data_IF_338324331691
#
_entry.id   IF_338324331691
#
_cell.length_a   1.000
_cell.length_b   1.000
_cell.length_c   1.000
_cell.angle_alpha   90.00
_cell.angle_beta   90.00
_cell.angle_gamma   90.00
#
_symmetry.space_group_name_H-M   'P 1'
#
loop_
_entity.id
_entity.type
_entity.pdbx_description
1 polymer ?
#
# COMPACT_ATOMS: atom_id res chain seq x y z
N UNK A 1 -13.52 -4.78 -2.63
CA UNK A 1 -12.67 -4.67 -1.60
C UNK A 1 -11.46 -3.89 -2.44
N UNK A 2 -10.87 -4.05 -3.75
CA UNK A 2 -10.07 -3.42 -4.79
C UNK A 2 -10.58 -1.90 -4.23
N UNK A 3 -11.72 -0.98 -4.18
CA UNK A 3 -11.37 0.45 -3.96
C UNK A 3 -10.75 0.67 -2.43
N UNK A 4 -10.41 -0.08 -1.39
CA UNK A 4 -10.16 0.17 -0.02
C UNK A 4 -8.84 -0.67 0.06
N UNK A 5 -8.43 -0.97 -0.85
CA UNK A 5 -6.86 -1.69 -0.63
C UNK A 5 -5.67 -0.98 0.10
N UNK A 6 -5.91 0.07 -0.40
CA UNK A 6 -4.80 0.99 0.01
C UNK A 6 -4.64 1.05 1.63
N UNK A 7 -6.06 0.71 1.74
CA UNK A 7 -5.73 0.87 4.07
C UNK A 7 -5.44 -0.44 4.68
N UNK A 8 -5.32 -1.73 3.76
CA UNK A 8 -4.00 -2.48 3.95
C UNK A 8 -3.00 -2.13 4.13
N UNK A 9 -2.38 -1.49 2.96
CA UNK A 9 -1.21 -1.06 2.87
C UNK A 9 -0.07 -0.15 3.80
N UNK A 10 -1.70 0.78 4.19
CA UNK A 10 -1.36 1.48 5.32
C UNK A 10 -1.11 1.37 6.80
N UNK A 11 -1.71 0.45 6.95
CA UNK A 11 -2.20 -0.38 8.50
C UNK A 11 -0.65 -1.59 8.22
N UNK A 12 -0.22 -1.88 7.61
CA UNK A 12 1.08 -2.87 7.25
C UNK A 12 2.13 -1.76 7.99
N UNK A 13 2.12 -0.79 7.09
CA UNK A 13 3.32 0.27 7.65
C UNK A 13 3.63 0.93 8.96
N UNK A 14 2.01 1.26 9.13
CA UNK A 14 2.09 1.75 10.67
C UNK A 14 2.30 0.53 11.35
N UNK A 15 2.25 -0.71 11.39
CA UNK A 15 2.31 -1.82 12.17
C UNK A 15 3.64 -2.04 12.42
N UNK A 16 4.96 -1.35 11.69
CA UNK A 16 5.68 -1.37 12.07
C UNK A 16 6.92 -0.25 13.07
N UNK A 17 6.93 -0.38 14.09
CA UNK A 17 7.28 0.70 14.88
C UNK A 17 8.59 1.32 14.90
N UNK A 18 9.58 0.89 14.53
CA UNK A 18 10.79 1.29 14.23
C UNK A 18 10.95 2.16 12.85
N UNK A 19 9.68 2.31 11.75
CA UNK A 19 9.61 2.55 10.41
C UNK A 19 8.93 3.86 11.15
N UNK A 20 7.89 3.72 11.85
CA UNK A 20 6.96 5.05 12.71
C UNK A 20 7.94 5.73 13.43
N UNK A 21 8.93 5.43 13.77
CA UNK A 21 10.18 6.30 14.30
C UNK A 21 10.91 7.15 13.66
N UNK A 22 11.27 6.70 12.47
CA UNK A 22 12.29 6.96 11.83
C UNK A 22 11.39 8.06 10.56
N UNK A 23 10.18 8.10 10.85
CA UNK A 23 9.64 9.12 9.80
C UNK A 23 8.94 10.48 10.97
N UNK A 24 9.15 11.73 10.53
CA UNK A 24 7.81 12.54 11.10
C UNK A 24 6.69 12.28 11.71
N UNK A 25 5.77 12.87 12.78
CA UNK A 25 4.68 12.70 13.25
C UNK A 25 3.79 12.22 12.07
N UNK A 26 2.51 11.81 11.74
CA UNK A 26 1.88 11.62 11.00
C UNK A 26 2.17 11.67 9.15
N UNK A 27 3.77 11.04 8.89
CA UNK A 27 4.39 10.94 7.68
C UNK A 27 3.88 9.77 6.75
N UNK A 28 3.04 9.16 7.14
CA UNK A 28 2.67 8.29 6.02
C UNK A 28 0.93 8.69 5.42
N UNK A 29 0.54 9.13 4.76
CA UNK A 29 -0.53 9.84 3.80
C UNK A 29 -1.06 9.09 2.53
N UNK A 30 -2.05 9.11 2.52
CA UNK A 30 -3.04 8.66 1.72
C UNK A 30 -3.10 9.47 0.92
N UNK A 31 -2.66 9.52 -0.98
CA UNK A 31 -3.23 10.40 -2.29
C UNK A 31 -2.03 11.61 -2.35
N UNK A 32 -2.05 11.79 -1.46
CA UNK A 32 -1.19 13.34 -1.18
C UNK A 32 -0.80 13.57 0.00
N UNK A 33 0.66 14.18 0.45
CA UNK A 33 1.28 14.49 1.23
C UNK A 33 0.42 15.66 1.78
N UNK A 34 -0.30 15.65 2.71
CA UNK A 34 -0.88 15.96 4.12
C UNK A 34 -1.92 17.36 3.04
N UNK A 35 -2.99 17.08 2.47
CA UNK A 35 -4.12 18.08 1.46
C UNK A 35 -4.10 19.17 2.07
N UNK A 36 -3.99 19.56 2.73
CA UNK A 36 -4.30 20.59 4.13
C UNK A 36 -2.70 21.69 3.53
N UNK A 37 -1.99 20.80 3.39
CA UNK A 37 -0.31 21.49 3.55
C UNK A 37 0.13 21.82 2.01
N UNK A 38 0.99 23.09 2.00
CA UNK A 38 1.77 23.72 1.16
C UNK A 38 2.78 22.43 1.21
N UNK A 39 3.00 21.37 -0.64
CA UNK A 39 3.38 20.28 -0.80
C UNK A 39 5.35 20.93 0.09
N UNK A 40 5.40 22.31 -0.42
CA UNK A 40 7.08 22.49 -0.40
C UNK A 40 7.74 22.75 1.22
N UNK A 41 6.78 22.72 2.15
CA UNK A 41 6.80 22.25 3.32
C UNK A 41 6.88 21.30 4.25
N UNK A 42 6.19 20.16 3.52
CA UNK A 42 6.15 19.07 3.91
C UNK A 42 7.79 18.55 4.71
N UNK A 43 7.91 18.24 5.35
CA UNK A 43 8.96 17.13 6.43
C UNK A 43 9.58 16.00 5.75
N UNK A 44 10.51 15.97 5.14
CA UNK A 44 11.23 14.59 4.67
C UNK A 44 11.62 13.70 5.71
N UNK A 45 12.08 12.71 5.97
CA UNK A 45 11.10 11.61 4.84
C UNK A 45 9.87 11.50 4.79
N UNK A 46 9.05 11.04 4.36
CA UNK A 46 7.70 10.81 4.04
C UNK A 46 7.37 9.73 3.46
N UNK A 47 6.09 9.02 3.49
CA UNK A 47 5.57 7.97 2.66
C UNK A 47 3.80 8.50 1.97
N UNK A 48 3.67 7.98 0.56
CA UNK A 48 2.20 8.04 0.44
C UNK A 48 1.70 6.70 0.30
N UNK A 49 0.67 6.51 0.30
CA UNK A 49 0.33 5.16 -0.03
C UNK A 49 -0.49 5.93 -1.20
N UNK A 50 -0.89 5.15 -2.60
CA UNK A 50 -2.11 5.56 -3.22
C UNK A 50 -2.53 4.11 -3.74
N UNK A 51 -3.81 4.04 -3.82
CA UNK A 51 -4.67 3.59 -4.97
C UNK A 51 -5.16 4.23 -6.39
N UNK A 52 -4.10 3.68 -7.24
CA UNK A 52 -3.97 4.34 -8.77
C UNK A 52 -5.37 3.65 -9.17
N UNK A 53 -5.83 2.63 -8.91
CA UNK A 53 -7.06 2.17 -9.84
C UNK A 53 -6.47 0.84 -10.01
N UNK A 54 -7.69 0.20 -10.74
CA UNK A 54 -7.47 -1.18 -11.22
C UNK A 54 -9.00 -1.42 -12.17
N UNK A 55 -8.54 -2.48 -12.47
CA UNK A 55 -10.11 -3.05 -13.39
C UNK A 55 -11.10 -4.74 -12.56
N UNK A 56 -12.02 -4.83 -13.04
CA UNK A 56 -12.54 -6.03 -12.87
C UNK A 56 -12.19 -7.34 -13.67
N UNK A 57 -11.51 -8.50 -13.85
CA UNK A 57 -11.08 -9.23 -15.11
C UNK A 57 -12.36 -10.20 -14.98
N UNK A 58 -13.50 -9.56 -14.80
CA UNK A 58 -14.73 -10.90 -15.10
C UNK A 58 -14.85 -10.60 -16.93
N UNK A 59 -14.28 -11.25 -17.48
CA UNK A 59 -14.06 -11.78 -18.90
C UNK A 59 -15.72 -12.12 -19.56
N UNK A 60 -16.15 -12.66 -18.86
CA UNK A 60 -17.83 -13.56 -19.45
C UNK A 60 -18.89 -13.17 -17.99
N UNK A 61 -20.17 -13.24 -18.35
CA UNK A 61 -21.08 -13.35 -17.73
C UNK A 61 -21.78 -14.36 -16.55
N UNK A 62 -20.83 -15.14 -17.09
CA UNK A 62 -21.36 -16.93 -16.73
C UNK A 62 -19.83 -16.85 -15.26
N UNK A 63 -18.76 -16.45 -15.13
CA UNK A 63 -17.69 -16.08 -13.76
C UNK A 63 -18.11 -15.57 -12.90
N UNK A 64 -18.95 -15.52 -12.49
CA UNK A 64 -19.16 -14.60 -11.16
C UNK A 64 -18.32 -15.12 -9.89
N UNK A 65 -18.55 -16.25 -10.19
CA UNK A 65 -17.70 -16.65 -8.94
C UNK A 65 -16.22 -16.00 -8.69
N UNK A 66 -15.56 -16.48 -9.42
CA UNK A 66 -14.07 -16.59 -10.11
C UNK A 66 -13.95 -14.74 -9.95
N UNK A 67 -14.42 -14.05 -10.35
CA UNK A 67 -14.34 -12.66 -10.18
C UNK A 67 -13.35 -11.95 -9.58
N UNK A 68 -11.69 -11.28 -9.38
CA UNK A 68 -11.15 -10.73 -8.59
C UNK A 68 -11.04 -9.14 -8.99
N UNK A 69 -10.44 -8.21 -8.36
CA UNK A 69 -10.42 -7.15 -8.61
C UNK A 69 -8.57 -6.73 -9.03
N UNK A 70 -8.03 -6.45 -10.18
CA UNK A 70 -7.17 -6.38 -10.32
C UNK A 70 -6.73 -4.47 -10.08
N UNK A 71 -6.05 -4.45 -8.69
CA UNK A 71 -5.40 -3.20 -7.90
C UNK A 71 -4.61 -2.42 -8.21
N UNK A 72 -4.01 -1.55 -8.69
CA UNK A 72 -2.31 -1.26 -8.73
C UNK A 72 -2.73 0.01 -6.78
N UNK A 73 -1.31 -0.82 -6.09
CA UNK A 73 -1.16 0.13 -5.09
C UNK A 73 0.35 0.58 -5.59
N UNK A 74 0.13 1.65 -5.37
CA UNK A 74 2.03 2.82 -5.15
C UNK A 74 2.18 3.33 -3.56
N UNK A 75 3.03 3.00 -3.30
CA UNK A 75 3.67 3.15 -2.05
C UNK A 75 4.99 4.34 -2.43
N UNK A 76 4.92 5.94 -2.57
CA UNK A 76 6.17 6.24 -2.99
C UNK A 76 6.85 7.24 -1.71
N UNK A 77 7.91 7.38 -1.23
CA UNK A 77 9.03 7.08 0.01
C UNK A 77 9.80 8.26 -0.86
N UNK A 78 9.37 9.29 0.14
CA UNK A 78 10.85 10.89 -0.18
C UNK A 78 11.62 10.46 0.84
N UNK A 79 12.98 10.74 0.45
CA UNK A 79 13.60 11.08 1.69
C UNK A 79 14.89 11.94 1.33
N UNK A 80 15.90 12.39 1.94
CA UNK A 80 16.91 13.65 2.56
C UNK A 80 18.30 13.06 1.44
N UNK A 81 18.22 11.60 1.36
CA UNK A 81 19.64 11.35 0.71
C UNK A 81 19.20 10.03 0.28
N UNK A 82 20.25 9.18 -0.57
CA UNK A 82 19.84 8.43 -1.25
C UNK A 82 20.06 6.99 -1.05
N UNK A 83 21.28 6.98 0.23
CA UNK A 83 21.27 5.98 1.19
C UNK A 83 19.92 5.76 1.62
N UNK A 84 19.27 6.72 3.01
CA UNK A 84 18.47 6.77 3.62
C UNK A 84 17.26 6.16 3.04
N UNK A 85 17.00 6.86 1.17
CA UNK A 85 15.89 6.70 0.85
C UNK A 85 15.73 4.84 0.77
N UNK A 86 17.39 4.21 -0.18
CA UNK A 86 16.94 2.88 -0.40
C UNK A 86 16.77 1.88 0.48
N UNK A 87 17.49 2.27 1.84
CA UNK A 87 16.99 1.64 3.34
C UNK A 87 15.39 1.69 3.54
N UNK A 88 14.89 2.74 3.25
CA UNK A 88 13.06 3.10 3.70
C UNK A 88 12.57 2.12 2.87
N UNK A 89 13.51 1.93 1.28
CA UNK A 89 12.38 1.10 0.55
C UNK A 89 12.45 -0.16 0.88
N UNK A 90 13.81 -0.85 1.28
CA UNK A 90 13.92 -2.31 1.57
C UNK A 90 12.94 -2.59 2.91
N UNK A 91 12.69 -2.09 3.96
CA UNK A 91 12.50 -1.43 5.10
C UNK A 91 11.04 -1.76 4.89
N UNK A 92 10.15 -0.87 3.90
CA UNK A 92 8.26 -0.65 3.83
C UNK A 92 8.34 -1.84 2.71
N UNK A 93 8.95 -2.49 2.00
CA UNK A 93 8.93 -3.84 1.45
C UNK A 93 8.98 -4.96 2.27
N UNK A 94 9.61 -5.50 3.03
CA UNK A 94 9.99 -6.30 3.83
C UNK A 94 8.74 -6.34 4.89
N UNK A 95 8.28 -4.85 5.64
CA UNK A 95 7.18 -4.95 6.27
C UNK A 95 6.08 -5.12 5.73
N UNK A 96 5.55 -4.85 4.59
CA UNK A 96 4.37 -5.20 3.98
C UNK A 96 4.44 -6.76 4.09
N UNK A 97 5.32 -7.55 3.30
CA UNK A 97 5.62 -9.12 3.24
C UNK A 97 5.34 -9.60 4.24
N UNK A 98 6.10 -9.24 5.38
CA UNK A 98 6.10 -9.94 6.82
C UNK A 98 4.03 -9.40 7.18
N UNK A 99 3.79 -8.59 7.13
CA UNK A 99 2.78 -8.14 7.79
C UNK A 99 1.33 -9.21 6.84
N UNK A 100 1.18 -8.66 5.55
CA UNK A 100 0.67 -9.99 4.61
C UNK A 100 1.22 -11.83 4.98
N UNK A 101 1.84 -11.65 5.48
CA UNK A 101 1.66 -13.28 6.29
C UNK A 101 1.34 -13.51 7.35
N UNK A 102 1.16 -12.15 8.29
CA UNK A 102 0.86 -12.34 9.59
C UNK A 102 -0.66 -11.96 9.87
N UNK A 103 -1.11 -11.20 8.32
CA UNK A 103 -2.49 -11.13 8.12
C UNK A 103 -3.27 -12.34 8.30
N UNK A 104 -2.55 -13.13 6.99
CA UNK A 104 -2.91 -14.94 6.97
C UNK A 104 -2.92 -15.46 8.10
N UNK A 105 -2.10 -15.52 8.34
CA UNK A 105 -2.16 -16.39 10.15
C UNK A 105 -3.21 -15.87 11.02
N UNK A 106 -3.42 -14.55 11.37
CA UNK A 106 -4.35 -14.35 12.16
C UNK A 106 -5.62 -14.65 11.55
N UNK A 107 -6.33 -14.30 10.05
CA UNK A 107 -7.18 -15.00 9.33
C UNK A 107 -7.71 -16.36 9.88
N UNK A 108 -6.37 -17.17 9.60
CA UNK A 108 -6.46 -18.74 9.68
C UNK A 108 -6.67 -19.16 11.05
N UNK A 109 -6.46 -18.38 11.90
CA UNK A 109 -6.39 -18.69 13.60
C UNK A 109 -8.09 -18.08 14.15
N UNK A 110 -8.91 -17.39 13.18
CA UNK A 110 -9.85 -17.05 13.38
C UNK A 110 -9.54 -15.74 14.34
N UNK A 111 -8.80 -14.95 14.51
CA UNK A 111 -8.22 -13.87 15.06
C UNK A 111 -7.67 -12.53 14.13
N UNK A 112 -8.74 -11.60 13.34
CA UNK A 112 -8.38 -11.32 12.60
C UNK A 112 -8.28 -9.58 13.35
N UNK A 113 -7.24 -9.43 12.57
CA UNK A 113 -7.34 -7.56 13.27
C UNK A 113 -8.12 -6.50 12.41
N UNK A 114 -7.94 -5.78 12.40
CA UNK A 114 -8.36 -4.49 11.70
C UNK A 114 -8.06 -4.62 9.96
N UNK A 115 -8.85 -4.28 8.89
CA UNK A 115 -8.64 -4.10 7.74
C UNK A 115 -7.57 -5.72 7.06
N UNK A 116 -7.75 -6.91 7.97
CA UNK A 116 -7.24 -8.10 7.27
C UNK A 116 -8.48 -8.89 6.26
N UNK A 117 -9.71 -7.94 6.12
CA UNK A 117 -10.20 -8.43 5.27
C UNK A 117 -10.16 -8.03 3.96
N UNK A 118 -9.21 -6.92 3.72
CA UNK A 118 -8.42 -6.06 3.24
C UNK A 118 -7.40 -6.69 1.89
N UNK A 119 -6.86 -7.55 3.14
CA UNK A 119 -5.37 -8.56 2.65
C UNK A 119 -5.63 -8.90 1.06
N UNK A 120 -5.03 -8.61 0.25
CA UNK A 120 -4.81 -9.11 -1.71
C UNK A 120 -4.62 -10.80 -1.33
N UNK A 121 -5.02 -11.75 -2.22
CA UNK A 121 -4.81 -12.90 -2.81
C UNK A 121 -3.34 -13.17 -3.03
N UNK A 122 -2.76 -12.02 -3.69
CA UNK A 122 -2.00 -12.41 -4.73
C UNK A 122 -1.22 -10.74 -5.09
N UNK A 123 -0.02 -10.48 -4.96
CA UNK A 123 0.56 -9.47 -5.68
C UNK A 123 1.53 -9.33 -6.70
N UNK A 124 1.81 -8.48 -7.70
CA UNK A 124 3.44 -8.33 -8.62
C UNK A 124 3.54 -7.22 -7.81
N UNK A 125 4.96 -7.02 -7.70
CA UNK A 125 5.73 -6.21 -6.93
C UNK A 125 6.80 -5.41 -8.15
N UNK A 126 7.04 -4.88 -8.13
CA UNK A 126 8.09 -3.30 -8.87
C UNK A 126 8.22 -2.40 -8.59
N UNK A 127 9.60 -1.37 -9.09
CA UNK A 127 9.53 -0.30 -8.35
C UNK A 127 10.29 0.67 -9.97
N UNK A 128 10.46 1.73 -9.67
CA UNK A 128 10.47 2.88 -10.29
C UNK A 128 11.83 2.90 -10.03
N UNK A 129 12.72 4.13 -11.17
CA UNK A 129 14.15 4.45 -10.94
C UNK A 129 13.67 5.52 -9.61
N UNK A 130 15.12 5.49 -8.97
CA UNK A 130 14.90 6.47 -7.88
C UNK A 130 15.06 8.37 -8.73
N UNK A 131 14.63 8.99 -8.55
CA UNK A 131 14.31 10.14 -8.71
C UNK A 131 14.72 11.32 -7.80
N UNK A 132 15.60 12.62 -8.59
CA UNK A 132 15.89 13.66 -7.68
C UNK A 132 15.77 15.06 -8.28
N UNK A 133 14.94 15.46 -7.01
CA UNK A 133 14.48 16.89 -6.86
C UNK A 133 15.54 18.11 -6.63
N UNK A 134 16.01 19.09 -7.32
CA UNK A 134 17.15 19.72 -6.98
C UNK A 134 16.82 20.82 -6.14
N UNK A 135 15.56 21.29 -6.29
CA UNK A 135 14.96 22.41 -6.05
C UNK A 135 14.35 22.45 -4.51
N UNK A 136 14.32 21.18 -4.35
CA UNK A 136 14.29 20.60 -2.92
C UNK A 136 15.05 19.23 -2.32
N UNK A 137 15.92 19.52 -1.85
CA UNK A 137 16.87 18.53 -2.28
C UNK A 137 15.95 17.07 -1.57
N UNK A 138 15.81 15.75 -2.66
CA UNK A 138 14.83 14.91 -1.93
C UNK A 138 15.24 14.05 -2.78
N UNK A 139 14.94 12.47 -2.26
CA UNK A 139 14.83 11.39 -4.14
C UNK A 139 13.93 10.68 -3.20
N UNK A 140 13.00 9.74 -4.69
CA UNK A 140 11.84 9.77 -4.61
C UNK A 140 11.93 8.55 -5.43
N UNK A 141 11.33 7.23 -4.87
CA UNK A 141 11.47 5.73 -5.44
C UNK A 141 9.82 5.66 -4.71
N UNK A 142 8.71 4.95 -6.07
CA UNK A 142 7.61 4.32 -6.07
C UNK A 142 7.65 3.27 -6.26
N UNK A 143 7.12 2.14 -5.01
CA UNK A 143 7.06 0.99 -4.85
C UNK A 143 5.54 0.44 -5.77
N UNK A 144 5.45 -0.54 -6.47
CA UNK A 144 4.06 -0.51 -7.21
C UNK A 144 3.81 -1.99 -6.72
N UNK A 145 2.76 -2.09 -6.28
CA UNK A 145 1.82 -3.72 -5.86
C UNK A 145 1.00 -3.75 -6.73
N UNK A 146 0.83 -4.55 -7.48
CA UNK A 146 -0.44 -4.74 -8.59
C UNK A 146 -1.18 -6.24 -7.68
N UNK A 147 -2.46 -5.95 -7.27
CA UNK A 147 -2.98 -6.75 -6.66
C UNK A 147 -4.08 -7.30 -6.74
N UNK A 148 -4.00 -8.58 -6.22
CA UNK A 148 -5.44 -9.85 -6.81
C UNK A 148 -6.48 -9.58 -5.33
N UNK A 149 -7.86 -8.51 -5.73
CA UNK A 149 -8.56 -8.97 -4.55
C UNK A 149 -10.03 -9.11 -4.36
N UNK A 150 -10.99 -9.95 -3.56
CA UNK A 150 -11.86 -10.21 -3.95
C UNK A 150 -12.72 -8.94 -4.14
N UNK A 151 -13.86 -9.53 -5.45
CA UNK A 151 -14.67 -8.43 -5.81
C UNK A 151 -15.91 -8.01 -5.17
N UNK A 152 -16.09 -6.90 -4.35
CA UNK A 152 -16.91 -6.15 -3.54
C UNK A 152 -18.45 -6.60 -3.65
N UNK A 153 -18.67 -6.46 -5.25
CA UNK A 153 -19.97 -6.60 -5.27
C UNK A 153 -20.83 -8.23 -5.20
N UNK A 154 -19.18 -9.77 -5.21
CA UNK A 154 -19.78 -10.65 -4.92
C UNK A 154 -19.98 -10.82 -3.87
N UNK A 155 -19.25 -10.25 -2.80
CA UNK A 155 -18.92 -10.38 -1.39
C UNK A 155 -20.42 -10.31 -0.27
N UNK A 156 -21.16 -9.38 -0.95
CA UNK A 156 -22.52 -8.80 -0.44
C UNK A 156 -23.37 -10.47 -0.84
N UNK A 157 -23.17 -11.52 -2.07
CA UNK A 157 -24.14 -12.37 -2.14
C UNK A 157 -23.88 -13.62 -1.30
N UNK A 158 -22.44 -13.60 -1.24
CA UNK A 158 -22.09 -14.91 -0.47
C UNK A 158 -22.28 -15.00 1.22
N UNK A 159 -23.14 -13.40 2.25
CA UNK A 159 -23.57 -13.28 3.04
C UNK A 159 -25.14 -13.91 3.42
N UNK A 160 -25.82 -14.27 1.94
CA UNK A 160 -27.15 -14.69 1.69
C UNK A 160 -27.49 -16.39 1.98
#
# INVERSE_FOLDING_TARGET
MGLLTDAFFKSALESNADLMAALPAHAIYNNVADPDYDMENVAVPYIIVNNDGGNNDTQTKDDYEGAEDKVNISIRIVAKTNDSLRQMAVTVRRTVHDYMQASAERIDAGTPAENDDLRPHDYDFSFSDVSYEPQKPSHTIVLYYQCSTPNEIFDDYEQD
#
